data_IF_002437764526
#
_entry.id   IF_002437764526
#
_cell.length_a   1.000
_cell.length_b   1.000
_cell.length_c   1.000
_cell.angle_alpha   90.00
_cell.angle_beta   90.00
_cell.angle_gamma   90.00
#
_symmetry.space_group_name_H-M   'P 1'
#
loop_
_entity.id
_entity.type
_entity.pdbx_description
1 polymer ?
#
# COMPACT_ATOMS: atom_id res chain seq x y z
N UNK A 1 -8.55 -13.85 -11.22
CA UNK A 1 -9.73 -13.18 -11.34
C UNK A 1 -9.96 -11.90 -10.34
N UNK A 2 -9.50 -12.31 -9.07
CA UNK A 2 -9.70 -10.89 -8.60
C UNK A 2 -8.63 -10.16 -8.14
N UNK A 3 -7.07 -10.69 -8.23
CA UNK A 3 -6.14 -9.66 -8.91
C UNK A 3 -6.15 -8.65 -9.82
N UNK A 4 -6.59 -9.48 -11.11
CA UNK A 4 -7.29 -8.15 -12.54
C UNK A 4 -8.06 -7.40 -12.20
N UNK A 5 -8.95 -7.65 -11.05
CA UNK A 5 -9.73 -6.26 -10.61
C UNK A 5 -9.15 -5.43 -9.78
N UNK A 6 -8.56 -5.67 -8.73
CA UNK A 6 -7.75 -4.81 -8.08
C UNK A 6 -6.45 -4.31 -9.11
N UNK A 7 -6.06 -4.68 -9.72
CA UNK A 7 -5.01 -4.14 -10.72
C UNK A 7 -6.06 -2.83 -11.96
N UNK A 8 -6.60 -3.66 -12.35
CA UNK A 8 -8.00 -2.25 -13.06
C UNK A 8 -8.49 -1.04 -12.19
N UNK A 9 -8.61 -1.23 -10.97
CA UNK A 9 -8.60 -0.16 -9.74
C UNK A 9 -7.79 0.67 -9.60
N UNK A 10 -6.50 0.22 -9.63
CA UNK A 10 -5.54 0.94 -9.57
C UNK A 10 -5.16 1.69 -10.38
N UNK A 11 -5.27 0.80 -11.77
CA UNK A 11 -5.28 1.67 -12.94
C UNK A 11 -6.09 2.98 -12.87
N UNK A 12 -6.82 2.57 -12.93
CA UNK A 12 -8.12 3.92 -12.63
C UNK A 12 -7.62 5.01 -11.86
N UNK A 13 -7.11 4.30 -10.64
CA UNK A 13 -7.23 5.23 -9.33
C UNK A 13 -5.95 4.78 -8.47
N UNK A 14 -4.82 5.29 -8.97
CA UNK A 14 -3.32 4.49 -8.14
C UNK A 14 -3.07 4.95 -6.86
N UNK A 15 -3.49 6.03 -6.30
CA UNK A 15 -3.21 6.76 -4.92
C UNK A 15 -4.89 6.56 -3.79
N UNK A 16 -5.73 5.16 -4.85
CA UNK A 16 -6.57 4.63 -3.85
C UNK A 16 -6.07 4.13 -2.36
N UNK A 17 -6.87 4.40 -1.21
CA UNK A 17 -6.40 4.09 0.09
C UNK A 17 -7.06 3.00 0.27
N UNK A 18 -6.53 1.92 1.43
CA UNK A 18 -6.78 0.78 1.30
C UNK A 18 -8.43 0.65 1.69
N UNK A 19 -8.72 1.53 2.63
CA UNK A 19 -10.64 1.15 2.53
C UNK A 19 -11.33 1.13 1.55
N UNK A 20 -10.88 2.55 0.51
CA UNK A 20 -11.77 2.64 -0.41
C UNK A 20 -11.64 1.32 -1.13
N UNK A 21 -10.66 0.91 -1.58
CA UNK A 21 -10.17 -0.52 -2.07
C UNK A 21 -11.01 -1.19 -1.84
N UNK A 22 -11.42 -1.41 -0.47
CA UNK A 22 -11.82 -2.89 -0.16
C UNK A 22 -13.56 -2.73 -0.20
N UNK A 23 -14.11 -1.02 -0.17
CA UNK A 23 -15.57 -0.83 -0.74
C UNK A 23 -16.07 -1.30 -2.31
N UNK A 24 -14.91 -0.67 -2.86
CA UNK A 24 -14.67 -1.24 -4.17
C UNK A 24 -14.75 -2.91 -4.30
N UNK A 25 -13.75 -3.14 -3.63
CA UNK A 25 -14.12 -5.21 -3.77
C UNK A 25 -14.80 -5.63 -3.23
N UNK A 26 -15.94 -5.57 -2.59
CA UNK A 26 -16.92 -6.15 -1.71
C UNK A 26 -18.12 -6.29 -2.63
N UNK A 27 -18.32 -5.58 -3.53
CA UNK A 27 -19.31 -6.68 -4.84
C UNK A 27 -18.78 -7.70 -6.15
N UNK A 28 -17.65 -7.60 -6.00
CA UNK A 28 -16.25 -8.48 -6.71
C UNK A 28 -16.48 -10.00 -5.61
N UNK A 29 -16.14 -9.94 -4.24
CA UNK A 29 -16.03 -10.67 -3.66
C UNK A 29 -17.53 -11.30 -3.41
N UNK A 30 -18.67 -10.71 -3.63
CA UNK A 30 -20.36 -11.01 -3.07
C UNK A 30 -20.20 -12.02 -4.81
N UNK A 31 -20.20 -11.74 -6.17
CA UNK A 31 -20.16 -12.05 -6.87
C UNK A 31 -19.42 -14.07 -7.07
N UNK A 32 -17.91 -13.38 -6.50
CA UNK A 32 -17.13 -14.56 -6.52
C UNK A 32 -17.37 -15.58 -5.23
N UNK A 33 -18.71 -15.30 -4.25
CA UNK A 33 -19.01 -16.44 -3.26
C UNK A 33 -17.70 -16.50 -1.76
N UNK A 34 -16.63 -15.40 -1.85
CA UNK A 34 -15.59 -15.15 -1.08
C UNK A 34 -16.41 -14.79 -0.26
N UNK A 35 -16.47 -15.36 1.02
CA UNK A 35 -16.37 -14.81 2.42
C UNK A 35 -15.11 -14.47 2.85
N UNK A 36 -14.69 -12.88 2.81
CA UNK A 36 -13.36 -12.52 3.21
C UNK A 36 -13.43 -11.50 3.84
N UNK A 37 -13.33 -11.20 5.29
CA UNK A 37 -12.98 -10.15 5.42
C UNK A 37 -12.27 -9.04 5.23
N UNK A 38 -12.32 -7.72 5.97
CA UNK A 38 -11.71 -6.95 5.32
C UNK A 38 -9.72 -7.03 6.02
N UNK A 39 -9.26 -7.75 6.67
CA UNK A 39 -8.34 -8.42 7.14
C UNK A 39 -7.88 -9.18 6.59
N UNK A 40 -8.17 -10.08 5.97
CA UNK A 40 -8.03 -11.74 5.22
C UNK A 40 -8.16 -10.72 3.77
N UNK A 41 -8.82 -9.45 3.22
CA UNK A 41 -8.01 -9.01 1.82
C UNK A 41 -7.08 -8.46 1.80
N UNK A 42 -7.18 -7.62 3.13
CA UNK A 42 -5.41 -6.82 3.20
C UNK A 42 -4.35 -7.75 3.28
N UNK A 43 -4.66 -8.70 4.05
CA UNK A 43 -3.60 -10.29 3.45
C UNK A 43 -3.36 -10.70 2.76
N UNK A 44 -4.59 -10.98 1.94
CA UNK A 44 -3.94 -11.23 0.17
C UNK A 44 -3.09 -10.41 -0.66
N UNK A 45 -3.59 -9.12 -0.28
CA UNK A 45 -3.10 -8.26 -1.11
C UNK A 45 -1.70 -8.00 -0.78
N UNK A 46 -1.50 -7.96 0.45
CA UNK A 46 0.15 -7.64 0.95
C UNK A 46 1.39 -9.20 0.62
N UNK A 47 0.43 -10.23 0.23
CA UNK A 47 1.43 -11.84 -0.13
C UNK A 47 1.37 -11.20 -1.20
N UNK A 48 0.27 -10.61 -1.67
CA UNK A 48 0.38 -10.57 -3.76
C UNK A 48 1.16 -8.92 -3.77
N UNK A 49 1.78 -8.32 -2.80
CA UNK A 49 2.51 -7.13 -3.18
C UNK A 49 1.53 -5.92 -4.07
N UNK A 50 0.14 -6.50 -3.56
CA UNK A 50 -0.87 -4.99 -4.08
C UNK A 50 -0.93 -3.72 -3.31
N UNK A 51 -0.80 -3.98 -2.59
CA UNK A 51 -0.88 -2.58 -1.62
C UNK A 51 0.49 -1.79 -1.95
N UNK A 52 -0.13 -0.25 -1.99
CA UNK A 52 1.04 0.98 -2.26
C UNK A 52 1.75 0.59 -1.12
N UNK A 53 2.99 0.26 -1.10
CA UNK A 53 3.99 0.81 -0.30
C UNK A 53 4.26 2.44 -0.06
N UNK A 54 4.01 2.55 1.34
CA UNK A 54 3.95 4.17 1.75
C UNK A 54 5.18 4.70 1.08
N UNK A 55 5.09 5.44 0.55
CA UNK A 55 6.98 6.45 0.05
C UNK A 55 7.27 7.04 1.97
N UNK A 56 8.35 6.81 1.65
CA UNK A 56 9.22 7.12 2.62
C UNK A 56 8.75 8.79 2.89
N UNK A 57 8.53 8.96 3.94
CA UNK A 57 8.15 10.49 4.20
C UNK A 57 9.27 12.10 4.36
N UNK A 58 10.71 11.23 4.77
CA UNK A 58 11.82 12.00 4.81
C UNK A 58 12.48 11.88 3.44
N UNK A 59 12.61 13.20 3.20
CA UNK A 59 13.68 13.78 2.23
C UNK A 59 14.87 13.75 3.02
N UNK A 60 15.79 13.01 3.02
CA UNK A 60 17.21 13.56 3.82
C UNK A 60 17.85 14.61 3.39
N UNK A 61 17.19 15.48 4.55
CA UNK A 61 17.16 17.11 3.48
C UNK A 61 18.63 17.82 4.61
N UNK A 62 19.96 16.92 4.19
CA UNK A 62 21.20 16.86 4.75
C UNK A 62 22.20 15.92 5.24
N UNK A 63 23.20 15.36 4.58
CA UNK A 63 24.34 15.07 5.10
C UNK A 63 25.02 14.92 6.29
N UNK A 64 24.01 15.41 7.76
CA UNK A 64 24.84 15.28 9.12
C UNK A 64 24.63 14.33 9.76
N UNK A 65 25.49 13.04 8.96
CA UNK A 65 25.64 11.99 10.16
C UNK A 65 27.19 12.25 9.82
N UNK A 66 27.70 13.35 11.20
CA UNK A 66 28.60 14.08 11.39
C UNK A 66 28.30 13.20 12.91
N UNK A 67 29.37 12.12 13.30
CA UNK A 67 29.67 12.01 15.22
C UNK A 67 30.89 12.22 15.38
N UNK A 68 31.12 13.18 14.76
CA UNK A 68 32.77 14.13 15.20
C UNK A 68 32.58 15.36 14.65
N UNK A 69 32.23 16.40 15.12
CA UNK A 69 32.88 17.58 14.42
C UNK A 69 33.98 18.32 15.88
N UNK A 70 34.45 17.12 16.48
CA UNK A 70 35.91 17.07 17.36
C UNK A 70 37.11 18.07 16.19
N UNK A 71 36.71 19.12 16.52
CA UNK A 71 37.73 20.48 16.42
C UNK A 71 38.13 21.01 16.96
N UNK A 72 38.60 21.72 17.74
CA UNK A 72 39.05 22.74 18.70
C UNK A 72 39.64 23.49 17.71
N UNK A 73 39.45 24.44 17.35
CA UNK A 73 39.78 26.02 17.08
C UNK A 73 39.92 27.03 17.97
#
# INVERSE_FOLDING_TARGET
MLLNEVRRIRHLLPATGGRKLYEMLKPVLRESCIKMGRDKVFGLLKRNHCLLEKQRKYARTINSNHPFSNIPI
#
